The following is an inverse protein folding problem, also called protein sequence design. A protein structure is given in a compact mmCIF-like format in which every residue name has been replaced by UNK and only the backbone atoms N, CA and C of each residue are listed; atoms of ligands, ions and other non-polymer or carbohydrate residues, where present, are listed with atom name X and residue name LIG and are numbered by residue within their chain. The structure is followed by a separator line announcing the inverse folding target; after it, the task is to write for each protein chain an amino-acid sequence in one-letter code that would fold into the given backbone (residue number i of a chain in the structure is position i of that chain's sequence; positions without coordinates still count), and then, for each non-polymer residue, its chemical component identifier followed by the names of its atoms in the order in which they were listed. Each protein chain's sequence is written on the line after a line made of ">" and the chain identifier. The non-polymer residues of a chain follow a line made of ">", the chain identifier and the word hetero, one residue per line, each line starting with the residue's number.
data_IF_816630983551
#
_entry.id   IF_816630983551
#
_cell.length_a   1.000
_cell.length_b   1.000
_cell.length_c   1.000
_cell.angle_alpha   90.00
_cell.angle_beta   90.00
_cell.angle_gamma   90.00
#
_symmetry.space_group_name_H-M   'P 1'
#
loop_
_entity.id
_entity.type
_entity.pdbx_description
1 polymer ?
#
# COMPACT_ATOMS: atom_id res chain seq x y z
N UNK A 1 -2.79 -4.33 -3.24
CA UNK A 1 -2.87 -2.90 -2.62
C UNK A 1 -1.70 -1.87 -3.02
N UNK A 2 -2.15 -0.80 -2.89
CA UNK A 2 -1.09 0.26 -4.22
C UNK A 2 -0.76 1.21 -3.17
N UNK A 3 0.40 1.55 -3.49
CA UNK A 3 1.39 2.67 -3.07
C UNK A 3 1.15 4.03 -4.24
N UNK A 4 1.88 4.99 -3.98
CA UNK A 4 2.11 6.32 -5.03
C UNK A 4 3.54 5.79 -5.71
N UNK A 5 4.73 5.74 -5.43
CA UNK A 5 5.68 5.41 -5.57
C UNK A 5 6.68 5.30 -4.89
N UNK A 6 7.72 4.18 -5.02
CA UNK A 6 8.66 3.81 -3.82
C UNK A 6 9.59 4.97 -3.60
N UNK A 7 10.52 5.37 -3.04
CA UNK A 7 11.28 6.42 -2.67
C UNK A 7 12.72 5.73 -3.52
N UNK A 8 13.61 6.76 -3.24
CA UNK A 8 14.80 6.67 -4.23
C UNK A 8 15.43 5.04 -3.11
N UNK A 9 16.24 4.48 -4.64
CA UNK A 9 16.66 3.18 -4.08
C UNK A 9 18.07 3.58 -3.16
N UNK A 10 18.36 4.47 -2.64
CA UNK A 10 19.33 4.86 -1.81
C UNK A 10 18.60 4.64 -0.78
N UNK A 11 17.52 4.26 0.19
CA UNK A 11 16.44 4.64 0.95
C UNK A 11 16.10 2.76 0.79
N UNK A 12 16.22 2.40 0.18
CA UNK A 12 16.05 0.82 0.47
C UNK A 12 16.66 -0.04 1.33
N UNK A 13 16.16 -1.12 1.92
CA UNK A 13 16.36 -1.84 2.82
C UNK A 13 15.89 -3.29 2.14
N UNK A 14 15.58 -3.61 1.12
CA UNK A 14 14.95 -4.78 0.39
C UNK A 14 14.83 -4.37 -1.33
N UNK A 15 14.75 -5.45 -1.87
CA UNK A 15 13.96 -5.50 -3.69
C UNK A 15 12.82 -5.85 -3.71
N UNK A 16 11.93 -5.35 -3.07
CA UNK A 16 10.45 -5.34 -3.05
C UNK A 16 9.60 -4.05 -2.53
N UNK A 17 8.46 -4.09 -2.63
CA UNK A 17 7.54 -3.10 -2.09
C UNK A 17 7.63 -2.33 -0.85
N UNK A 18 7.12 -1.17 -0.78
CA UNK A 18 7.32 -0.72 0.85
C UNK A 18 9.06 -0.58 1.72
N UNK A 19 10.34 -0.41 0.34
CA UNK A 19 11.13 -1.22 0.70
C UNK A 19 12.30 -0.36 1.68
N UNK A 20 11.52 1.22 2.11
CA UNK A 20 12.37 2.10 3.15
C UNK A 20 12.25 1.21 4.54
N UNK A 21 12.97 1.48 5.28
CA UNK A 21 12.88 0.99 6.74
C UNK A 21 12.57 1.96 7.49
N UNK A 22 12.27 3.17 6.78
CA UNK A 22 11.50 4.65 7.70
C UNK A 22 10.03 4.75 7.11
N UNK A 23 9.51 3.23 6.95
CA UNK A 23 7.96 2.83 6.51
C UNK A 23 7.39 1.65 7.05
N UNK A 24 6.02 2.11 7.55
CA UNK A 24 5.70 0.99 9.13
C UNK A 24 4.96 0.05 8.21
N UNK A 25 4.65 -0.18 7.13
CA UNK A 25 4.12 -0.95 6.14
C UNK A 25 4.20 -2.55 6.44
N UNK A 26 5.43 -3.02 6.32
CA UNK A 26 5.65 -4.27 7.19
C UNK A 26 5.38 -4.60 8.74
N UNK A 27 6.01 -3.57 9.48
CA UNK A 27 5.69 -3.21 10.84
C UNK A 27 3.81 -3.61 11.31
N UNK A 28 3.00 -2.89 10.51
CA UNK A 28 1.89 -2.78 10.71
C UNK A 28 1.36 -4.21 10.17
N UNK A 29 1.54 -4.98 9.23
CA UNK A 29 1.43 -6.32 8.64
C UNK A 29 2.01 -7.04 9.91
N UNK A 30 2.88 -7.10 10.51
CA UNK A 30 3.33 -7.94 11.50
C UNK A 30 2.51 -7.90 12.88
N UNK A 31 2.04 -6.80 13.49
CA UNK A 31 1.66 -6.40 14.42
C UNK A 31 0.19 -7.18 14.24
N UNK A 32 -0.37 -7.02 13.03
CA UNK A 32 -1.98 -7.60 12.71
C UNK A 32 -2.01 -9.07 12.70
N UNK A 33 -0.95 -9.26 11.56
CA UNK A 33 -0.87 -11.01 11.40
C UNK A 33 -0.43 -11.65 12.20
N UNK A 34 0.49 -11.50 13.10
CA UNK A 34 1.51 -12.20 14.10
C UNK A 34 1.74 -12.08 15.52
N UNK A 35 1.23 -10.54 15.64
CA UNK A 35 1.10 -9.71 16.95
C UNK A 35 2.53 -9.36 17.22
N UNK A 36 3.79 -9.31 16.52
CA UNK A 36 5.03 -8.55 16.64
C UNK A 36 5.33 -7.79 15.81
N UNK A 37 5.35 -6.45 15.81
CA UNK A 37 6.00 -5.51 14.54
C UNK A 37 7.09 -5.88 14.54
N UNK A 38 8.23 -6.93 14.16
CA UNK A 38 9.23 -7.11 14.30
C UNK A 38 9.67 -8.27 13.39
N UNK A 39 8.42 -9.34 13.04
CA UNK A 39 7.75 -10.05 12.38
C UNK A 39 8.61 -10.31 11.37
N UNK A 40 8.61 -9.63 9.93
CA UNK A 40 9.11 -9.09 9.36
C UNK A 40 10.84 -8.79 8.60
N UNK A 41 11.27 -8.16 9.53
CA UNK A 41 12.65 -8.15 10.17
C UNK A 41 13.92 -8.32 10.53
N UNK A 42 14.94 -8.70 9.69
CA UNK A 42 16.41 -9.20 10.12
C UNK A 42 16.78 -8.13 11.22
N UNK A 43 16.97 -8.26 12.02
CA UNK A 43 16.62 -7.17 13.40
C UNK A 43 18.60 -6.65 13.12
N UNK A 44 18.96 -8.24 13.20
CA UNK A 44 20.75 -7.62 13.15
C UNK A 44 21.54 -6.97 11.87
N UNK A 45 20.56 -6.68 10.85
CA UNK A 45 21.26 -6.42 9.55
C UNK A 45 20.13 -5.11 8.71
N UNK A 46 18.97 -4.43 10.14
CA UNK A 46 18.32 -3.55 9.99
C UNK A 46 17.82 -3.25 8.63
N UNK A 47 17.22 -4.38 8.28
CA UNK A 47 16.46 -4.71 7.22
C UNK A 47 15.02 -5.45 7.43
N UNK A 48 14.37 -5.30 6.03
CA UNK A 48 13.00 -6.36 5.91
C UNK A 48 13.50 -7.87 5.55
N UNK A 49 12.96 -8.90 5.88
CA UNK A 49 12.82 -9.97 5.04
C UNK A 49 12.06 -10.19 3.95
N UNK A 50 12.55 -9.95 2.93
CA UNK A 50 11.60 -9.93 1.56
C UNK A 50 11.07 -11.42 1.44
N UNK A 51 11.59 -12.38 1.82
CA UNK A 51 11.52 -13.99 1.06
C UNK A 51 10.01 -14.11 1.98
N UNK A 52 10.11 -14.02 3.47
CA UNK A 52 9.17 -14.23 4.44
C UNK A 52 8.30 -12.87 4.05
N UNK A 53 8.42 -12.02 3.68
CA UNK A 53 7.06 -11.16 3.38
C UNK A 53 6.37 -11.48 2.23
N UNK A 54 7.06 -12.05 0.98
CA UNK A 54 6.95 -12.72 -0.05
C UNK A 54 5.56 -13.89 0.16
N UNK A 55 6.03 -15.18 1.01
CA UNK A 55 5.66 -16.24 1.90
C UNK A 55 4.10 -15.52 2.03
N UNK A 56 4.15 -14.40 2.94
CA UNK A 56 3.28 -14.16 3.71
C UNK A 56 1.94 -13.17 2.79
N UNK A 57 2.74 -12.56 1.54
CA UNK A 57 1.34 -12.23 0.43
C UNK A 57 1.13 -12.69 -0.07
N UNK A 58 1.52 -14.23 -0.44
CA UNK A 58 0.92 -15.23 -1.23
C UNK A 58 -0.05 -16.29 -0.43
N UNK A 59 0.54 -16.13 0.44
CA UNK A 59 -0.37 -16.79 2.14
C UNK A 59 -2.14 -16.40 2.05
N UNK A 60 -1.63 -14.36 1.96
CA UNK A 60 -3.11 -13.66 2.20
C UNK A 60 -3.64 -13.67 0.80
N UNK A 61 -2.91 -13.65 -0.22
CA UNK A 61 -3.84 -12.94 -1.83
C UNK A 61 -3.65 -12.35 -1.69
N UNK A 62 -2.49 -11.50 -1.05
CA UNK A 62 -2.24 -9.37 -1.34
C UNK A 62 -1.53 -9.35 -2.32
N UNK A 63 -1.97 -8.69 -3.64
CA UNK A 63 -1.08 -8.50 -4.45
C UNK A 63 -0.31 -7.10 -4.33
N UNK A 64 0.89 -6.57 -4.76
CA UNK A 64 1.05 -5.45 -4.64
C UNK A 64 1.64 -4.29 -5.74
N UNK A 65 1.43 -3.14 -5.71
CA UNK A 65 2.20 -2.25 -6.55
C UNK A 65 1.53 -0.60 -6.92
N UNK A 66 2.54 -0.16 -7.58
CA UNK A 66 2.18 1.16 -7.16
C UNK A 66 1.25 2.32 -8.44
N UNK A 67 0.97 3.57 -8.20
CA UNK A 67 -0.23 3.70 -8.64
C UNK A 67 0.27 4.74 -10.16
N UNK A 68 1.87 4.62 -10.08
CA UNK A 68 2.69 5.41 -11.37
C UNK A 68 4.05 4.45 -11.42
N UNK A 69 4.03 4.40 -13.07
CA UNK A 69 5.07 3.71 -13.51
C UNK A 69 6.49 4.76 -13.72
N UNK A 70 6.26 5.89 -13.87
CA UNK A 70 7.61 6.97 -13.59
C UNK A 70 7.31 8.18 -13.47
N UNK A 71 7.57 8.94 -12.75
CA UNK A 71 7.55 9.73 -12.06
C UNK A 71 8.69 10.99 -11.41
N UNK A 72 8.66 12.13 -11.83
CA UNK A 72 9.36 13.17 -11.84
C UNK A 72 9.49 13.96 -9.77
N UNK A 73 10.47 13.29 -9.34
CA UNK A 73 10.72 13.97 -7.97
C UNK A 73 11.42 15.38 -8.07
N UNK A 74 10.64 15.98 -7.88
CA UNK A 74 10.59 18.06 -7.32
C UNK A 74 11.61 18.36 -6.40
N UNK A 75 11.62 17.37 -5.72
CA UNK A 75 13.11 17.61 -4.61
C UNK A 75 13.45 16.38 -4.34
N UNK A 76 14.60 16.46 -3.50
CA UNK A 76 15.47 15.10 -3.26
C UNK A 76 15.03 14.65 -1.94
N UNK A 77 13.91 14.15 -1.57
CA UNK A 77 12.82 13.81 -0.32
C UNK A 77 12.01 12.75 -0.75
N UNK A 78 11.35 11.54 -0.11
CA UNK A 78 10.50 10.84 0.02
C UNK A 78 9.05 10.98 0.13
N UNK A 79 8.93 12.61 0.14
CA UNK A 79 7.41 12.87 0.47
C UNK A 79 6.77 13.04 -0.98
N UNK A 80 5.97 12.11 -1.25
CA UNK A 80 4.95 12.30 -2.26
C UNK A 80 4.11 13.85 -2.99
N UNK A 81 4.20 14.42 -1.55
CA UNK A 81 4.10 16.18 -2.30
C UNK A 81 4.82 16.75 -3.06
N UNK A 82 5.79 16.07 -3.62
CA UNK A 82 7.03 16.84 -4.47
C UNK A 82 7.23 15.70 -5.01
N UNK A 83 6.24 15.11 -5.41
CA UNK A 83 6.01 13.57 -6.94
C UNK A 83 5.05 14.27 -7.75
N UNK A 84 5.33 14.17 -9.21
CA UNK A 84 4.67 14.30 -10.37
C UNK A 84 4.92 13.28 -11.15
N UNK A 85 3.57 12.85 -11.19
CA UNK A 85 3.70 11.46 -12.09
C UNK A 85 3.49 11.83 -13.40
N UNK A 86 4.57 10.83 -13.97
CA UNK A 86 4.80 11.14 -15.78
C UNK A 86 3.76 10.27 -16.14
N UNK A 87 3.75 8.97 -15.64
CA UNK A 87 3.08 7.68 -16.56
C UNK A 87 2.61 6.87 -15.12
N UNK A 88 0.82 7.33 -15.42
CA UNK A 88 0.19 6.47 -14.22
C UNK A 88 0.47 4.93 -15.12
N UNK A 89 0.38 4.04 -13.74
CA UNK A 89 -0.59 2.83 -14.08
C UNK A 89 -1.29 2.61 -14.62
N UNK A 90 -1.45 1.46 -15.27
CA UNK A 90 -3.25 0.91 -15.95
C UNK A 90 -3.68 0.27 -14.92
N UNK A 91 -4.15 0.19 -14.08
CA UNK A 91 -4.91 0.20 -13.15
C UNK A 91 -5.84 -1.18 -14.16
N UNK A 92 -6.69 -0.68 -14.64
CA UNK A 92 -7.39 -1.95 -15.55
C UNK A 92 -6.51 -2.85 -15.93
N UNK A 93 -5.68 -3.04 -16.58
CA UNK A 93 -4.84 -4.23 -17.19
C UNK A 93 -4.43 -5.10 -16.08
N UNK A 94 -4.19 -4.04 -14.88
CA UNK A 94 -3.45 -4.93 -13.62
C UNK A 94 -4.88 -6.11 -13.32
N UNK A 95 -6.31 -5.43 -13.12
CA UNK A 95 -7.13 -6.10 -12.34
C UNK A 95 -7.43 -7.31 -13.75
N UNK A 96 -7.52 -6.88 -14.57
CA UNK A 96 -7.34 -7.84 -15.99
C UNK A 96 -6.94 -9.32 -15.44
N UNK A 97 -4.99 -9.12 -15.14
CA UNK A 97 -4.41 -10.13 -14.63
C UNK A 97 -4.81 -10.65 -13.73
N UNK A 98 -5.79 -10.24 -12.91
CA UNK A 98 -6.58 -10.57 -11.71
C UNK A 98 -7.68 -10.93 -11.20
N UNK A 99 -8.46 -11.45 -11.74
CA UNK A 99 -9.88 -11.57 -12.18
C UNK A 99 -10.52 -11.56 -10.72
N UNK A 100 -9.80 -12.48 -9.33
CA UNK A 100 -10.18 -12.89 -8.36
C UNK A 100 -9.93 -11.52 -7.18
N UNK A 101 -9.38 -10.46 -8.05
CA UNK A 101 -9.45 -9.36 -6.67
C UNK A 101 -10.63 -8.31 -6.43
N UNK A 102 -10.93 -8.58 -5.35
CA UNK A 102 -12.55 -8.10 -4.65
C UNK A 102 -11.89 -6.63 -4.34
N UNK A 103 -10.87 -6.54 -3.86
CA UNK A 103 -10.05 -4.88 -3.13
C UNK A 103 -9.05 -4.06 -3.64
N UNK A 104 -10.07 -3.06 -3.71
CA UNK A 104 -8.47 -2.14 -4.19
C UNK A 104 -8.38 -1.58 -2.52
N UNK A 105 -6.61 -1.50 -1.67
CA UNK A 105 -6.71 -0.78 -1.03
C UNK A 105 -5.35 -0.14 -1.68
N UNK A 106 -5.54 1.56 -1.07
CA UNK A 106 -4.69 2.59 -1.38
C UNK A 106 -4.08 2.85 -0.22
N UNK A 107 -2.39 3.28 0.25
CA UNK A 107 -1.43 3.85 0.94
C UNK A 107 -1.50 5.02 1.03
N UNK A 108 -1.99 5.93 1.48
CA UNK A 108 -2.10 7.68 1.75
C UNK A 108 -2.79 8.40 0.52
N UNK A 109 -2.53 9.34 0.65
CA UNK A 109 -3.52 10.60 -0.43
C UNK A 109 -2.84 10.09 -1.27
N UNK A 110 -1.97 10.17 -2.41
CA UNK A 110 -1.78 10.70 -3.50
C UNK A 110 -2.23 9.13 -4.37
N UNK A 111 -1.91 7.95 -3.40
CA UNK A 111 -2.59 6.98 -4.09
C UNK A 111 -4.14 6.79 -4.12
N UNK A 112 -4.71 6.91 -3.16
CA UNK A 112 -6.37 7.24 -3.04
C UNK A 112 -6.83 8.58 -4.49
N UNK A 113 -6.38 9.35 -4.70
CA UNK A 113 -6.37 10.69 -5.14
C UNK A 113 -6.47 9.77 -6.90
N UNK A 114 -5.19 8.81 -7.31
CA UNK A 114 -5.32 8.43 -8.30
C UNK A 114 -5.90 7.31 -8.43
N UNK A 115 -6.60 6.92 -7.68
CA UNK A 115 -7.46 5.64 -7.88
C UNK A 115 -8.58 5.89 -7.83
N UNK A 116 -9.07 6.88 -7.26
CA UNK A 116 -10.39 7.55 -7.25
C UNK A 116 -10.47 8.40 -8.70
N UNK A 117 -9.66 8.85 -9.41
CA UNK A 117 -9.52 9.73 -10.87
C UNK A 117 -9.94 8.58 -12.01
N UNK A 118 -8.70 7.65 -10.91
CA UNK A 118 -9.43 5.98 -12.45
C UNK A 118 -10.61 5.63 -12.30
N UNK A 119 -11.02 5.60 -11.43
CA UNK A 119 -12.46 5.03 -11.08
C UNK A 119 -13.51 6.00 -11.26
N UNK A 120 -13.31 7.57 -11.61
CA UNK A 120 -14.56 8.48 -11.95
C UNK A 120 -15.32 8.70 -10.50
N UNK A 121 -14.50 8.16 -9.15
CA UNK A 121 -14.84 8.27 -7.76
C UNK A 121 -14.80 9.56 -7.08
N UNK A 122 -15.34 9.81 -5.88
CA UNK A 122 -14.56 10.54 -5.01
C UNK A 122 -13.87 9.34 -3.60
N UNK A 123 -12.58 10.59 -3.61
CA UNK A 123 -11.42 9.33 -2.77
C UNK A 123 -12.35 9.39 -1.20
N UNK A 124 -12.59 8.09 -0.87
CA UNK A 124 -12.86 7.79 0.83
C UNK A 124 -12.60 8.90 1.93
N UNK A 125 -13.11 8.66 2.90
CA UNK A 125 -12.84 9.18 3.96
C UNK A 125 -11.37 7.77 4.26
N UNK A 126 -10.36 8.84 4.91
CA UNK A 126 -9.61 7.81 5.92
C UNK A 126 -10.12 6.49 6.40
N UNK A 127 -9.72 5.39 6.78
CA UNK A 127 -9.96 3.98 7.15
C UNK A 127 -11.21 3.93 6.51
N UNK A 128 -11.41 4.23 5.94
CA UNK A 128 -13.27 4.10 4.76
C UNK A 128 -13.17 3.29 3.53
N UNK A 129 -14.26 2.61 3.27
CA UNK A 129 -14.34 2.00 1.93
C UNK A 129 -15.71 2.63 1.39
N UNK A 130 -15.20 2.48 0.06
CA UNK A 130 -16.30 2.87 -0.73
C UNK A 130 -16.68 1.42 -2.16
N UNK A 131 -17.99 1.26 -2.26
CA UNK A 131 -17.69 0.06 -3.30
C UNK A 131 -18.33 0.93 -4.98
N UNK A 132 -16.98 0.33 -5.31
CA UNK A 132 -16.78 1.30 -6.98
C UNK A 132 -17.18 0.10 -8.06
N UNK A 133 -17.72 0.57 -9.24
CA UNK A 133 -17.96 -0.46 -10.52
C UNK A 133 -16.99 -0.21 -11.39
N UNK A 134 -16.68 -1.13 -12.02
CA UNK A 134 -15.71 -1.38 -13.04
C UNK A 134 -16.01 -2.51 -13.85
N UNK A 135 -16.29 -1.90 -14.85
CA UNK A 135 -16.93 -2.99 -15.98
C UNK A 135 -18.02 -3.76 -15.14
N UNK A 136 -18.28 -4.81 -15.39
CA UNK A 136 -19.02 -5.55 -14.91
C UNK A 136 -18.87 -6.15 -13.34
N UNK A 137 -17.30 -5.76 -12.72
CA UNK A 137 -17.55 -5.88 -11.53
C UNK A 137 -17.10 -4.49 -10.33
N UNK A 138 -18.27 -4.93 -9.44
CA UNK A 138 -17.92 -4.95 -8.30
C UNK A 138 -16.59 -4.80 -7.40
N UNK A 139 -16.16 -3.89 -6.57
CA UNK A 139 -14.69 -3.61 -5.89
C UNK A 139 -15.11 -3.10 -4.90
N UNK A 140 -14.10 -2.88 -3.90
CA UNK A 140 -13.99 -2.14 -2.29
C UNK A 140 -13.31 -1.79 -2.62
N UNK A 141 -13.04 -0.16 -2.63
CA UNK A 141 -11.99 0.84 -2.63
C UNK A 141 -11.82 1.41 -1.28
N UNK A 142 -10.73 1.18 -0.63
CA UNK A 142 -10.53 1.43 0.93
C UNK A 142 -9.18 2.57 0.89
N UNK A 143 -9.22 3.69 1.09
CA UNK A 143 -8.38 4.62 2.13
C UNK A 143 -8.01 4.53 3.06
N UNK A 144 -7.02 3.29 3.45
CA UNK A 144 -5.83 3.50 4.58
C UNK A 144 -5.01 4.85 4.55
N UNK A 145 -5.02 5.00 6.03
CA UNK A 145 -4.04 5.98 6.43
C UNK A 145 -2.32 5.84 5.25
N UNK A 146 -1.24 6.57 5.52
CA UNK A 146 -0.09 6.25 5.15
C UNK A 146 0.42 5.48 5.82
N UNK A 147 1.57 4.54 5.67
CA UNK A 147 2.19 3.51 6.53
C UNK A 147 4.12 4.25 6.04
N UNK A 148 3.66 5.20 6.05
CA UNK A 148 5.10 6.58 6.15
C UNK A 148 5.23 6.65 7.69
N UNK A 149 6.45 6.78 8.31
CA UNK A 149 6.39 7.76 9.69
C UNK A 149 6.94 9.18 9.25
N UNK A 150 6.28 9.92 8.61
CA UNK A 150 6.32 10.94 8.10
C UNK A 150 4.97 11.24 8.47
N UNK A 151 3.86 10.33 8.51
CA UNK A 151 2.66 10.66 8.31
C UNK A 151 2.49 10.89 10.33
N UNK A 152 1.48 11.73 11.01
CA UNK A 152 1.36 11.90 12.10
C UNK A 152 0.34 11.02 12.93
N UNK A 153 0.57 9.61 12.39
CA UNK A 153 0.01 8.93 13.00
C UNK A 153 1.05 7.24 14.01
N UNK A 154 0.67 7.20 15.41
CA UNK A 154 1.42 6.41 15.79
C UNK A 154 1.05 4.66 15.06
N UNK A 155 1.89 4.10 15.08
CA UNK A 155 1.78 2.84 14.34
C UNK A 155 0.97 2.02 14.48
N UNK A 156 0.42 2.02 15.97
CA UNK A 156 -0.96 1.06 16.89
C UNK A 156 -2.07 1.66 16.00
N UNK A 157 -2.48 2.72 15.99
CA UNK A 157 -3.38 3.34 15.49
C UNK A 157 -3.77 2.98 13.62
N UNK A 158 -2.40 3.28 12.87
CA UNK A 158 -2.43 2.64 11.84
C UNK A 158 -2.66 1.34 11.72
N UNK A 159 -2.37 0.18 12.58
CA UNK A 159 -2.91 -0.64 12.76
C UNK A 159 -4.20 -1.48 12.97
N UNK A 160 -4.49 -0.58 13.54
CA UNK A 160 -5.85 -0.71 13.95
C UNK A 160 -6.99 0.08 12.81
N UNK A 161 -6.48 0.51 11.79
CA UNK A 161 -7.56 0.81 10.32
C UNK A 161 -7.07 -0.43 9.27
N UNK A 162 -6.08 -0.55 9.52
CA UNK A 162 -5.48 -1.93 8.58
C UNK A 162 -5.85 -3.40 9.11
N UNK A 163 -6.05 -3.34 10.02
CA UNK A 163 -6.90 -4.31 10.89
C UNK A 163 -8.52 -4.65 10.50
N UNK A 164 -8.87 -3.55 10.76
CA UNK A 164 -10.30 -3.49 9.98
C UNK A 164 -10.97 -3.97 8.96
N UNK A 165 -9.79 -2.83 8.14
CA UNK A 165 -9.46 -3.33 6.43
C UNK A 165 -9.84 -4.95 6.41
N UNK A 166 -8.82 -5.46 6.75
CA UNK A 166 -8.27 -6.90 6.76
C UNK A 166 -9.11 -7.95 7.20
N UNK A 167 -10.09 -7.61 8.03
CA UNK A 167 -10.74 -8.61 8.88
C UNK A 167 -12.76 -7.89 7.69
N UNK A 168 -12.56 -7.17 6.98
CA UNK A 168 -13.88 -6.59 6.84
C UNK A 168 -13.56 -7.13 5.22
N UNK A 169 -11.94 -7.52 4.62
CA UNK A 169 -12.07 -8.35 3.32
C UNK A 169 -11.28 -10.16 3.14
N UNK A 170 -12.22 -10.42 4.97
CA UNK A 170 -11.48 -12.11 5.03
C UNK A 170 -10.24 -12.29 5.13
N UNK A 171 -9.25 -11.24 5.35
CA UNK A 171 -7.78 -11.66 4.95
C UNK A 171 -7.30 -12.17 6.20
N UNK A 172 -8.10 -12.41 8.00
CA UNK A 172 -7.89 -12.43 8.78
C UNK A 172 -8.83 -13.10 9.29
#
# INVERSE_FOLDING_TARGET
>A
MLGSFPPQRKRWSMEFFYPNAQNDMWRIMGTIFHNDKHHFEIVSERRFNRDAIVDFCHSKGIALYDTAVEVRRLKDNASDKFLEIVTATDITALLTSMPLCNAIVTTGEKASESVAVWAGCKVPPVGCMETITIGDRELHFWRMPSSSRAYPLALEKKAEFYRKMAIAEGAM
#
